data_IF_189485774575
#
_entry.id   IF_189485774575
#
_cell.length_a   1.000
_cell.length_b   1.000
_cell.length_c   1.000
_cell.angle_alpha   90.00
_cell.angle_beta   90.00
_cell.angle_gamma   90.00
#
_symmetry.space_group_name_H-M   'P 1'
#
loop_
_entity.id
_entity.type
_entity.pdbx_description
1 polymer ?
#
# COMPACT_ATOMS: atom_id res chain seq x y z
N UNK A 1 -37.51 -2.61 -26.51
CA UNK A 1 -37.69 -4.58 -26.51
C UNK A 1 -36.17 -4.63 -25.41
N UNK A 2 -36.39 -4.89 -24.09
CA UNK A 2 -35.25 -5.16 -23.32
C UNK A 2 -35.01 -6.41 -23.51
N UNK A 3 -33.85 -6.41 -23.97
CA UNK A 3 -33.16 -8.26 -24.39
C UNK A 3 -32.90 -8.89 -22.78
N UNK A 4 -33.95 -9.98 -22.93
CA UNK A 4 -33.83 -10.94 -21.93
C UNK A 4 -32.05 -11.32 -21.22
N UNK A 5 -31.84 -10.70 -20.68
CA UNK A 5 -30.04 -11.35 -20.73
C UNK A 5 -29.88 -12.69 -20.33
N UNK A 6 -29.70 -13.33 -21.47
CA UNK A 6 -29.62 -14.99 -21.48
C UNK A 6 -28.01 -15.91 -20.86
N UNK A 7 -27.46 -14.58 -19.64
CA UNK A 7 -26.15 -14.75 -19.04
C UNK A 7 -26.01 -13.80 -18.05
N UNK A 8 -25.60 -14.50 -16.64
CA UNK A 8 -25.45 -13.97 -15.56
C UNK A 8 -23.85 -12.82 -15.65
N UNK A 9 -23.40 -12.81 -16.94
CA UNK A 9 -22.14 -11.90 -16.98
C UNK A 9 -22.73 -10.30 -17.02
N UNK A 10 -22.09 -9.47 -16.57
CA UNK A 10 -22.15 -7.93 -16.45
C UNK A 10 -21.21 -7.70 -17.62
N UNK A 11 -21.77 -7.40 -18.71
CA UNK A 11 -21.01 -6.53 -19.78
C UNK A 11 -20.64 -4.93 -19.22
N UNK A 12 -20.24 -4.85 -19.57
CA UNK A 12 -19.90 -3.17 -19.15
C UNK A 12 -20.13 -2.18 -20.53
N UNK A 13 -20.58 -1.18 -20.36
CA UNK A 13 -20.85 -0.20 -21.31
C UNK A 13 -18.88 -0.06 -20.91
N UNK A 14 -18.71 1.23 -22.43
CA UNK A 14 -17.16 1.57 -22.81
C UNK A 14 -16.81 2.38 -21.57
N UNK A 15 -16.20 2.54 -20.90
CA UNK A 15 -15.62 3.24 -19.47
C UNK A 15 -14.73 4.03 -20.28
N UNK A 16 -14.32 5.39 -19.91
CA UNK A 16 -12.56 5.93 -19.93
C UNK A 16 -11.83 5.58 -19.25
N UNK A 17 -12.38 4.79 -17.86
CA UNK A 17 -11.49 4.83 -16.66
C UNK A 17 -9.98 4.28 -16.54
N UNK A 18 -10.34 2.82 -17.54
CA UNK A 18 -8.75 2.48 -17.66
C UNK A 18 -7.97 2.66 -18.33
N UNK A 19 -8.76 3.62 -19.54
CA UNK A 19 -7.07 4.73 -20.46
C UNK A 19 -6.38 5.81 -19.32
N UNK A 20 -8.15 6.31 -18.32
CA UNK A 20 -7.04 7.92 -17.98
C UNK A 20 -6.26 7.13 -16.55
N UNK A 21 -6.65 5.84 -16.35
CA UNK A 21 -6.12 5.33 -15.36
C UNK A 21 -4.31 4.82 -15.51
N UNK A 22 -4.65 4.17 -16.75
CA UNK A 22 -2.57 4.10 -17.59
C UNK A 22 -2.35 5.42 -17.79
N UNK A 23 -2.83 6.25 -18.44
CA UNK A 23 -2.18 7.97 -18.62
C UNK A 23 -2.35 8.76 -17.49
N UNK A 24 -2.67 7.98 -16.36
CA UNK A 24 -2.76 9.15 -14.95
C UNK A 24 -1.37 7.87 -14.73
N UNK A 25 -1.14 6.55 -14.45
CA UNK A 25 -0.15 5.94 -13.94
C UNK A 25 1.42 6.44 -14.62
N UNK A 26 1.32 6.59 -15.97
CA UNK A 26 2.40 6.71 -16.91
C UNK A 26 2.61 8.17 -16.55
N UNK A 27 1.94 9.26 -15.65
CA UNK A 27 2.53 10.97 -15.80
C UNK A 27 3.18 10.20 -14.38
N UNK A 28 2.50 9.89 -13.41
CA UNK A 28 3.38 9.45 -11.71
C UNK A 28 4.68 8.66 -12.08
N UNK A 29 4.71 7.74 -12.73
CA UNK A 29 5.71 7.11 -12.97
C UNK A 29 7.40 7.49 -13.40
N UNK A 30 6.64 8.58 -14.70
CA UNK A 30 7.35 9.02 -15.51
C UNK A 30 8.08 10.41 -14.51
N UNK A 31 7.11 10.90 -13.81
CA UNK A 31 7.59 12.18 -12.81
C UNK A 31 8.06 11.53 -11.90
N UNK A 32 7.72 10.62 -11.19
CA UNK A 32 8.61 9.97 -10.23
C UNK A 32 10.06 9.82 -10.32
N UNK A 33 10.24 9.23 -11.99
CA UNK A 33 11.69 9.28 -11.98
C UNK A 33 12.40 10.41 -12.28
N UNK A 34 11.75 11.39 -12.64
CA UNK A 34 12.14 12.64 -12.37
C UNK A 34 12.65 13.45 -11.27
N UNK A 35 11.61 13.42 -10.70
CA UNK A 35 11.75 13.68 -8.98
C UNK A 35 13.31 13.19 -8.47
N UNK A 36 13.12 11.75 -8.51
CA UNK A 36 14.62 10.91 -7.69
C UNK A 36 15.66 11.35 -8.78
N UNK A 37 15.74 11.40 -10.14
CA UNK A 37 16.93 12.10 -10.98
C UNK A 37 17.48 13.53 -9.73
N UNK A 38 16.15 14.67 -9.51
CA UNK A 38 16.52 15.85 -9.45
C UNK A 38 16.78 16.05 -7.61
N UNK A 39 15.88 15.61 -6.56
CA UNK A 39 15.50 15.31 -5.29
C UNK A 39 16.63 14.53 -5.12
N UNK A 40 16.48 13.08 -5.70
CA UNK A 40 17.37 12.08 -5.04
C UNK A 40 18.88 12.06 -5.25
N UNK A 41 19.14 12.66 -6.30
CA UNK A 41 20.78 13.05 -6.97
C UNK A 41 21.43 14.42 -6.83
N UNK A 42 20.52 15.43 -6.47
CA UNK A 42 20.77 16.61 -6.44
C UNK A 42 21.24 16.97 -8.06
N UNK A 43 20.81 16.30 -9.16
CA UNK A 43 20.93 17.00 -10.54
C UNK A 43 20.07 17.76 -10.65
N UNK A 44 20.37 18.93 -11.76
CA UNK A 44 19.66 19.99 -12.30
C UNK A 44 18.27 18.90 -12.59
N UNK A 45 16.38 20.23 -12.30
CA UNK A 45 15.71 19.98 -12.86
C UNK A 45 15.91 19.28 -14.65
N UNK A 46 14.91 18.16 -14.83
CA UNK A 46 14.41 18.11 -16.11
C UNK A 46 13.86 19.10 -16.83
N UNK A 47 14.06 19.98 -18.27
CA UNK A 47 13.09 21.13 -18.28
C UNK A 47 12.03 20.91 -19.83
N UNK A 48 11.40 20.96 -20.34
CA UNK A 48 10.54 20.83 -20.89
C UNK A 48 10.27 22.14 -21.73
N UNK A 49 10.84 22.99 -22.91
CA UNK A 49 10.35 24.39 -22.93
C UNK A 49 10.76 25.73 -22.06
N UNK A 50 12.16 25.17 -20.90
CA UNK A 50 12.22 26.09 -19.78
C UNK A 50 11.50 25.97 -18.36
N UNK A 51 10.54 24.69 -18.65
CA UNK A 51 9.46 24.47 -17.19
C UNK A 51 10.26 23.13 -16.71
N UNK A 52 10.39 23.36 -15.34
CA UNK A 52 10.89 22.54 -14.55
C UNK A 52 9.66 21.31 -14.58
N UNK A 53 10.32 20.01 -14.95
CA UNK A 53 9.10 18.94 -14.54
C UNK A 53 9.30 18.06 -13.21
N UNK A 54 10.45 18.39 -13.04
CA UNK A 54 10.15 18.17 -11.47
C UNK A 54 9.80 19.26 -10.36
N UNK A 55 8.91 18.77 -8.99
CA UNK A 55 8.46 17.44 -8.91
C UNK A 55 6.85 17.37 -9.51
N UNK A 56 6.70 18.87 -9.90
CA UNK A 56 5.38 18.77 -10.75
C UNK A 56 4.45 17.91 -10.89
N UNK A 57 5.10 17.07 -12.36
CA UNK A 57 4.84 15.81 -13.15
C UNK A 57 4.33 15.13 -12.16
N UNK A 58 5.19 14.71 -11.32
CA UNK A 58 4.94 13.68 -10.33
C UNK A 58 3.25 14.26 -9.44
N UNK A 59 3.40 15.36 -8.79
CA UNK A 59 2.35 15.35 -8.17
C UNK A 59 1.11 15.21 -8.85
N UNK A 60 1.24 15.80 -10.28
CA UNK A 60 -0.14 15.80 -11.45
C UNK A 60 -0.06 14.24 -11.49
N UNK A 61 0.60 13.09 -11.52
CA UNK A 61 0.23 12.30 -12.13
C UNK A 61 -0.56 11.57 -10.67
N UNK A 62 0.15 11.65 -9.62
CA UNK A 62 -0.65 11.43 -8.07
C UNK A 62 -1.81 11.77 -8.31
N UNK A 63 -2.11 13.30 -8.38
CA UNK A 63 -3.54 13.53 -8.24
C UNK A 63 -4.39 13.04 -8.78
N UNK A 64 -4.04 12.75 -10.43
CA UNK A 64 -4.56 12.04 -11.49
C UNK A 64 -4.78 10.55 -11.04
N UNK A 65 -4.16 10.00 -10.49
CA UNK A 65 -4.42 8.59 -10.11
C UNK A 65 -5.26 8.45 -8.67
N UNK A 66 -5.29 9.30 -7.98
CA UNK A 66 -6.38 9.23 -6.83
C UNK A 66 -7.70 9.47 -7.41
N UNK A 67 -8.05 10.40 -7.85
CA UNK A 67 -9.23 10.59 -9.05
C UNK A 67 -9.44 9.74 -9.72
N UNK A 68 -8.71 9.15 -10.28
CA UNK A 68 -9.16 8.04 -10.89
C UNK A 68 -9.62 6.50 -10.35
N UNK A 69 -8.79 6.65 -9.65
CA UNK A 69 -9.12 5.38 -8.23
C UNK A 69 -10.87 6.04 -7.37
N UNK A 70 -10.82 7.07 -7.40
CA UNK A 70 -12.28 7.74 -6.76
C UNK A 70 -13.44 7.31 -7.43
N UNK A 71 -13.27 7.75 -8.67
CA UNK A 71 -14.27 8.04 -9.80
C UNK A 71 -14.76 6.38 -10.35
N UNK A 72 -13.74 5.56 -10.73
CA UNK A 72 -13.70 4.66 -10.78
C UNK A 72 -14.12 3.67 -10.17
N UNK A 73 -13.57 3.86 -8.32
CA UNK A 73 -14.26 3.37 -7.50
C UNK A 73 -16.30 2.99 -6.92
N UNK A 74 -16.48 4.48 -7.62
CA UNK A 74 -17.97 5.57 -7.31
C UNK A 74 -18.55 4.49 -8.35
N UNK A 75 -18.05 4.55 -9.70
CA UNK A 75 -18.70 3.33 -10.53
C UNK A 75 -18.98 2.27 -9.99
N UNK A 76 -18.16 1.42 -9.82
CA UNK A 76 -17.87 0.10 -9.02
C UNK A 76 -19.30 -0.18 -7.96
N UNK A 77 -19.37 1.33 -7.13
CA UNK A 77 -20.41 1.18 -6.34
C UNK A 77 -21.41 1.41 -6.71
N UNK A 78 -22.25 2.09 -7.61
CA UNK A 78 -23.40 2.32 -9.02
C UNK A 78 -23.62 0.79 -9.37
N UNK A 79 -22.56 0.15 -9.96
CA UNK A 79 -23.22 -0.70 -10.46
C UNK A 79 -23.62 -2.12 -9.33
N UNK A 80 -22.72 -1.99 -8.37
CA UNK A 80 -23.54 -3.03 -7.43
C UNK A 80 -25.01 -2.44 -6.90
N UNK A 81 -24.89 -0.97 -6.57
CA UNK A 81 -26.17 -0.57 -6.09
C UNK A 81 -27.85 -0.84 -7.33
N UNK A 82 -27.13 -0.61 -8.25
CA UNK A 82 -28.09 -1.28 -9.98
C UNK A 82 -28.26 -2.73 -10.00
N UNK A 83 -27.71 -3.23 -8.91
CA UNK A 83 -27.99 -5.04 -8.87
C UNK A 83 -27.30 -5.77 -10.01
N UNK A 84 -26.04 -5.18 -10.67
CA UNK A 84 -25.14 -6.01 -11.45
C UNK A 84 -24.17 -7.19 -11.18
N UNK A 85 -24.37 -6.47 -10.00
CA UNK A 85 -23.40 -7.80 -9.31
C UNK A 85 -24.19 -9.15 -9.05
N UNK A 86 -24.09 -9.59 -9.82
CA UNK A 86 -24.67 -11.52 -10.03
C UNK A 86 -23.57 -11.75 -9.35
N UNK A 87 -23.79 -13.43 -9.02
CA UNK A 87 -22.90 -14.28 -8.59
C UNK A 87 -21.66 -14.46 -9.24
N UNK A 88 -21.70 -14.17 -10.35
CA UNK A 88 -20.59 -14.86 -11.56
C UNK A 88 -19.23 -13.45 -11.28
N UNK A 89 -19.98 -12.09 -11.05
CA UNK A 89 -19.40 -10.84 -10.58
C UNK A 89 -18.81 -10.66 -9.42
N UNK A 90 -19.67 -11.27 -8.76
CA UNK A 90 -19.02 -11.47 -6.98
C UNK A 90 -17.40 -12.24 -7.24
N UNK A 91 -17.61 -13.69 -7.50
CA UNK A 91 -16.42 -14.77 -7.99
C UNK A 91 -15.47 -13.92 -8.56
N UNK A 92 -15.65 -13.12 -9.60
CA UNK A 92 -14.48 -12.40 -10.23
C UNK A 92 -13.50 -11.76 -9.54
N UNK A 93 -14.72 -10.62 -8.58
CA UNK A 93 -14.10 -9.64 -7.83
C UNK A 93 -13.15 -10.22 -6.82
N UNK A 94 -13.56 -11.60 -5.66
CA UNK A 94 -12.78 -12.12 -5.30
C UNK A 94 -11.62 -12.70 -5.89
N UNK A 95 -11.66 -13.50 -6.61
CA UNK A 95 -10.13 -13.42 -7.86
C UNK A 95 -9.28 -12.24 -8.10
N UNK A 96 -9.90 -11.02 -8.20
CA UNK A 96 -9.75 -9.66 -8.79
C UNK A 96 -8.74 -9.42 -6.75
N UNK A 97 -9.19 -9.20 -5.91
CA UNK A 97 -8.83 -8.90 -4.62
C UNK A 97 -7.75 -10.19 -4.34
N UNK A 98 -7.69 -11.76 -4.67
CA UNK A 98 -6.57 -12.54 -4.52
C UNK A 98 -5.38 -11.97 -5.50
N UNK A 99 -5.85 -11.91 -6.74
CA UNK A 99 -4.55 -11.56 -7.51
C UNK A 99 -3.59 -9.85 -7.50
N UNK A 100 -4.66 -9.23 -6.58
CA UNK A 100 -3.90 -7.96 -6.31
C UNK A 100 -3.64 -8.39 -4.86
N UNK A 101 -3.57 -9.27 -4.03
CA UNK A 101 -3.02 -9.22 -2.92
C UNK A 101 -1.60 -10.07 -3.01
N UNK A 102 -1.66 -10.64 -4.44
CA UNK A 102 -0.57 -11.44 -4.78
C UNK A 102 0.69 -10.47 -5.77
N UNK A 103 0.28 -9.75 -6.03
CA UNK A 103 1.09 -8.78 -6.07
C UNK A 103 1.49 -7.32 -5.51
N UNK A 104 0.90 -7.31 -4.63
CA UNK A 104 1.52 -7.20 -3.25
C UNK A 104 2.34 -7.66 -2.56
N UNK A 105 2.35 -8.92 -2.45
CA UNK A 105 3.84 -9.86 -1.62
C UNK A 105 4.56 -10.25 -2.76
N UNK A 106 4.43 -9.95 -4.31
CA UNK A 106 5.48 -9.46 -5.09
C UNK A 106 6.44 -8.51 -4.91
N UNK A 107 5.49 -7.36 -4.60
CA UNK A 107 6.49 -6.19 -4.31
C UNK A 107 6.98 -6.47 -3.20
N UNK A 108 6.77 -7.14 -2.09
CA UNK A 108 7.72 -6.92 -1.13
C UNK A 108 8.76 -8.10 -1.09
N UNK A 109 8.56 -9.43 -2.06
CA UNK A 109 9.81 -10.22 -2.13
C UNK A 109 10.73 -9.31 -2.71
N UNK A 110 10.63 -8.53 -3.72
CA UNK A 110 11.58 -7.23 -4.62
C UNK A 110 12.78 -6.87 -3.53
N UNK A 111 12.18 -6.22 -2.78
CA UNK A 111 12.64 -5.60 -1.15
C UNK A 111 13.08 -6.44 -0.27
N UNK A 112 12.77 -8.19 -0.46
CA UNK A 112 13.58 -8.70 0.68
C UNK A 112 14.28 -9.56 -0.05
N UNK A 113 14.56 -9.53 -1.23
CA UNK A 113 15.22 -9.98 -1.83
C UNK A 113 16.42 -9.61 -2.10
N UNK A 114 16.07 -7.51 -2.81
CA UNK A 114 16.61 -7.33 -2.46
C UNK A 114 18.19 -6.68 -0.72
N UNK A 115 17.40 -6.66 0.15
CA UNK A 115 17.93 -7.27 1.58
C UNK A 115 18.89 -8.31 1.39
N UNK A 116 18.35 -9.57 1.39
CA UNK A 116 18.88 -10.97 1.49
C UNK A 116 20.08 -10.90 0.29
N UNK A 117 19.96 -10.65 -1.10
CA UNK A 117 21.43 -10.78 -2.06
C UNK A 117 22.29 -9.56 -1.15
N UNK A 118 22.13 -8.60 -0.63
CA UNK A 118 23.05 -7.88 -0.22
C UNK A 118 24.12 -8.64 1.23
N UNK A 119 22.70 -9.34 1.83
CA UNK A 119 23.32 -9.55 3.42
C UNK A 119 24.21 -10.83 3.11
N UNK A 120 23.61 -11.70 2.10
CA UNK A 120 24.20 -13.41 1.68
C UNK A 120 25.77 -13.19 1.18
N UNK A 121 25.92 -11.95 0.18
CA UNK A 121 26.90 -11.80 -0.54
C UNK A 121 27.10 -10.65 -0.50
N UNK A 122 27.85 -10.13 0.39
CA UNK A 122 28.22 -8.90 0.65
C UNK A 122 29.57 -8.19 -0.06
N UNK A 123 30.45 -9.29 -0.64
CA UNK A 123 31.22 -9.16 -1.99
C UNK A 123 30.50 -9.91 -2.87
N UNK A 124 31.20 -8.28 -3.97
CA UNK A 124 30.72 -9.32 -5.67
C UNK A 124 30.30 -8.32 -6.69
N UNK A 125 30.22 -8.31 -7.92
CA UNK A 125 30.07 -7.32 -8.65
C UNK A 125 28.43 -7.00 -8.34
N UNK A 126 27.92 -7.75 -7.92
CA UNK A 126 26.36 -7.51 -7.20
C UNK A 126 25.92 -6.96 -6.63
N UNK A 127 27.04 -6.41 -5.57
CA UNK A 127 27.06 -6.03 -4.44
C UNK A 127 28.01 -4.77 -3.82
N UNK A 128 28.11 -4.32 -5.39
CA UNK A 128 29.24 -3.34 -4.80
C UNK A 128 29.45 -2.00 -3.65
N UNK A 129 28.02 -1.88 -2.95
CA UNK A 129 27.97 -0.84 -2.11
C UNK A 129 28.02 -1.16 -1.39
N UNK A 130 28.50 -2.57 -0.35
CA UNK A 130 28.48 -3.34 0.78
C UNK A 130 29.88 -3.68 1.76
N UNK A 131 31.02 -2.99 1.12
CA UNK A 131 32.41 -3.01 1.14
C UNK A 131 32.76 -4.57 1.39
N UNK A 132 32.27 -6.03 1.26
CA UNK A 132 32.05 -6.90 1.72
C UNK A 132 31.96 -7.51 3.28
N UNK A 133 31.14 -6.18 4.05
CA UNK A 133 30.95 -6.51 5.46
C UNK A 133 29.38 -6.16 5.50
N UNK A 134 28.25 -7.37 6.23
CA UNK A 134 27.23 -6.40 6.30
C UNK A 134 26.50 -6.64 7.47
N UNK A 135 25.84 -5.71 8.56
CA UNK A 135 25.44 -4.13 7.84
C UNK A 135 26.55 -3.33 7.42
N UNK A 136 26.56 -2.33 6.46
CA UNK A 136 27.94 -2.13 6.04
C UNK A 136 28.37 -1.23 7.26
N UNK A 137 29.48 -0.50 7.50
CA UNK A 137 30.49 -0.19 8.23
C UNK A 137 29.70 1.16 8.41
N UNK A 138 29.46 1.27 10.19
CA UNK A 138 29.01 2.76 10.27
C UNK A 138 27.56 2.59 10.22
N UNK A 139 26.91 1.22 10.46
CA UNK A 139 25.18 1.57 10.87
C UNK A 139 25.13 1.04 12.03
N UNK A 140 24.70 1.45 12.80
CA UNK A 140 23.89 1.39 13.80
C UNK A 140 22.78 0.67 13.83
N UNK A 141 22.32 -0.67 13.74
CA UNK A 141 21.00 -1.66 13.73
C UNK A 141 20.02 -0.97 14.90
N UNK A 142 18.76 -0.68 14.85
CA UNK A 142 17.79 -1.17 15.40
C UNK A 142 17.70 -2.59 16.62
N UNK A 143 17.58 -2.31 18.05
CA UNK A 143 17.52 -3.89 18.64
C UNK A 143 16.15 -4.26 18.20
N UNK A 144 16.10 -5.50 17.77
CA UNK A 144 15.02 -6.23 17.74
C UNK A 144 13.89 -6.27 18.63
N UNK A 145 14.73 -6.33 19.53
CA UNK A 145 13.90 -6.77 21.02
C UNK A 145 13.15 -6.24 21.73
N UNK A 146 13.50 -4.56 21.36
CA UNK A 146 13.20 -3.20 21.44
C UNK A 146 11.27 -3.02 20.80
N UNK A 147 11.58 -1.78 20.79
CA UNK A 147 10.18 -1.18 19.70
C UNK A 147 9.65 -1.78 19.04
N UNK A 148 10.72 -2.56 17.56
CA UNK A 148 9.93 -3.81 16.46
C UNK A 148 9.18 -4.33 17.30
N UNK A 149 9.81 -5.52 18.12
CA UNK A 149 8.91 -6.55 18.79
C UNK A 149 7.13 -6.24 19.18
N UNK A 150 7.21 -4.70 19.61
CA UNK A 150 6.44 -4.49 20.92
C UNK A 150 5.55 -4.05 19.16
N UNK A 151 5.97 -2.94 18.54
CA UNK A 151 4.98 -3.06 17.02
C UNK A 151 4.67 -4.27 16.14
N UNK A 152 5.36 -5.63 16.25
CA UNK A 152 4.92 -6.15 15.58
C UNK A 152 3.72 -7.32 17.07
N UNK A 153 4.18 -7.70 17.93
CA UNK A 153 2.78 -8.15 18.83
C UNK A 153 1.15 -7.04 19.02
N UNK A 154 1.58 -5.04 19.19
CA UNK A 154 0.44 -4.43 18.45
C UNK A 154 -0.46 -5.07 16.98
N UNK A 155 0.29 -5.20 16.14
CA UNK A 155 -0.25 -5.19 14.94
C UNK A 155 -0.90 -6.92 15.09
N UNK A 156 -0.39 -7.81 15.41
CA UNK A 156 -0.76 -9.18 15.71
C UNK A 156 -2.30 -9.34 16.78
N UNK A 157 -2.05 -8.75 17.59
CA UNK A 157 -3.65 -8.21 18.32
C UNK A 157 -4.23 -7.40 17.30
N UNK A 158 -3.90 -6.44 17.03
CA UNK A 158 -4.76 -5.69 16.20
C UNK A 158 -5.42 -6.40 14.98
N UNK A 159 -4.96 -7.90 14.46
CA UNK A 159 -5.37 -8.61 13.68
C UNK A 159 -6.59 -9.87 14.30
N UNK A 160 -5.82 -10.04 15.67
CA UNK A 160 -7.03 -10.72 16.16
C UNK A 160 -8.35 -9.76 16.45
N UNK A 161 -8.62 -8.76 17.07
CA UNK A 161 -9.48 -8.17 16.75
C UNK A 161 -10.14 -7.45 15.70
N UNK A 162 -10.04 -7.65 14.67
CA UNK A 162 -10.37 -7.81 13.29
C UNK A 162 -10.96 -9.10 13.27
N UNK A 163 -10.35 -10.18 13.10
CA UNK A 163 -10.73 -11.63 12.85
C UNK A 163 -11.82 -11.60 14.16
N UNK A 164 -12.20 -11.25 15.16
CA UNK A 164 -13.33 -11.28 16.23
C UNK A 164 -14.40 -10.65 15.72
N UNK A 165 -14.24 -9.23 14.75
CA UNK A 165 -15.10 -8.52 14.16
C UNK A 165 -16.18 -9.41 13.01
N UNK A 166 -14.74 -10.04 12.25
CA UNK A 166 -15.32 -10.83 10.92
C UNK A 166 -16.30 -11.67 11.77
N UNK A 167 -15.71 -12.71 12.60
CA UNK A 167 -16.50 -13.57 12.86
C UNK A 167 -18.08 -12.75 14.15
N UNK A 168 -17.75 -12.26 14.69
CA UNK A 168 -19.31 -11.62 14.95
C UNK A 168 -19.56 -11.28 14.24
N UNK A 169 -19.65 -10.73 12.96
CA UNK A 169 -20.53 -10.15 11.54
C UNK A 169 -21.41 -11.67 10.97
N UNK A 170 -19.78 -12.25 10.23
CA UNK A 170 -20.70 -13.33 9.58
C UNK A 170 -21.08 -14.82 10.32
N UNK A 171 -21.04 -14.77 11.76
CA UNK A 171 -21.49 -16.34 11.71
C UNK A 171 -22.66 -15.85 12.87
N UNK A 172 -22.23 -14.86 14.06
CA UNK A 172 -23.11 -14.66 15.21
C UNK A 172 -23.87 -13.06 15.01
N UNK A 173 -24.13 -12.72 13.73
CA UNK A 173 -24.56 -11.36 13.56
C UNK A 173 -24.60 -10.66 14.94
N UNK A 174 -23.64 -10.46 15.65
CA UNK A 174 -23.39 -9.82 16.73
C UNK A 174 -22.94 -8.33 16.17
N UNK A 175 -23.88 -7.52 16.15
CA UNK A 175 -23.29 -6.11 15.91
C UNK A 175 -22.48 -5.29 16.94
N UNK A 176 -22.46 -5.40 18.05
CA UNK A 176 -22.09 -4.81 19.35
C UNK A 176 -20.19 -5.90 19.25
N UNK A 177 -20.16 -7.20 18.84
CA UNK A 177 -18.69 -7.89 18.47
C UNK A 177 -18.37 -7.25 17.01
N UNK A 178 -19.04 -6.96 15.99
CA UNK A 178 -18.21 -6.04 15.36
C UNK A 178 -17.66 -4.75 15.23
N UNK A 179 -18.17 -3.96 16.24
CA UNK A 179 -18.59 -2.79 16.49
C UNK A 179 -17.13 -2.52 17.44
N UNK A 180 -16.67 -3.16 18.26
CA UNK A 180 -15.77 -3.42 19.51
C UNK A 180 -14.33 -4.07 18.74
N UNK A 181 -14.55 -5.04 18.41
CA UNK A 181 -13.91 -5.60 17.14
C UNK A 181 -13.15 -5.13 15.99
N UNK A 182 -13.87 -3.82 15.39
CA UNK A 182 -13.06 -3.15 14.98
C UNK A 182 -12.53 -1.59 15.33
N UNK A 183 -13.18 -1.62 16.50
CA UNK A 183 -12.31 0.10 17.30
C UNK A 183 -11.12 -0.62 18.11
N UNK A 184 -11.57 -1.46 18.64
CA UNK A 184 -9.56 -2.60 18.55
C UNK A 184 -8.53 -2.90 17.83
N UNK A 185 -9.25 -2.99 16.34
CA UNK A 185 -8.21 -3.04 15.66
C UNK A 185 -7.68 -1.80 15.17
N UNK A 186 -8.49 -0.91 14.88
CA UNK A 186 -8.10 0.55 14.29
C UNK A 186 -7.55 1.59 15.60
N UNK A 187 -7.74 1.18 16.64
CA UNK A 187 -6.62 2.49 17.70
C UNK A 187 -5.64 1.29 17.88
N UNK A 188 -5.20 -0.21 17.77
CA UNK A 188 -3.71 -0.67 18.12
C UNK A 188 -3.54 -0.55 16.10
N UNK A 189 -3.87 0.00 15.32
CA UNK A 189 -3.05 0.17 14.22
C UNK A 189 -2.76 1.37 14.23
N UNK A 190 -3.49 2.23 15.12
CA UNK A 190 -2.90 3.62 14.71
C UNK A 190 -1.92 4.09 15.72
N UNK A 191 -1.88 3.22 16.82
CA UNK A 191 -0.56 3.63 17.97
C UNK A 191 0.57 2.43 17.01
N UNK A 192 0.03 1.44 16.25
CA UNK A 192 1.51 1.11 15.68
C UNK A 192 2.27 2.07 14.70
N UNK A 193 1.25 2.91 14.14
CA UNK A 193 1.74 4.00 12.91
C UNK A 193 2.06 5.32 14.02
N UNK A 194 1.93 5.73 14.99
CA UNK A 194 2.96 6.79 15.80
C UNK A 194 4.11 6.02 16.66
N UNK A 195 3.98 4.71 16.79
CA UNK A 195 5.37 4.11 16.94
C UNK A 195 6.59 4.32 15.78
N UNK A 196 5.81 4.09 14.62
CA UNK A 196 6.92 3.63 13.46
C UNK A 196 6.92 4.96 13.04
N UNK A 197 6.82 6.14 13.03
CA UNK A 197 6.92 7.75 13.04
C UNK A 197 8.08 7.91 14.27
N UNK A 198 8.30 7.11 15.14
CA UNK A 198 8.74 7.95 16.24
C UNK A 198 10.47 6.82 16.10
N UNK A 199 10.04 5.72 15.82
CA UNK A 199 10.96 4.97 15.46
C UNK A 199 11.61 5.61 14.01
N UNK A 200 10.95 5.51 13.47
CA UNK A 200 11.71 6.75 11.79
C UNK A 200 12.59 8.05 12.17
N UNK A 201 12.02 8.63 13.58
CA UNK A 201 12.87 9.91 13.95
C UNK A 201 14.10 10.03 14.85
N UNK A 202 14.30 8.46 14.99
CA UNK A 202 15.41 7.74 15.93
C UNK A 202 16.21 7.06 15.45
N UNK A 203 15.93 6.90 13.99
CA UNK A 203 16.97 5.81 13.18
C UNK A 203 18.70 6.72 12.84
N UNK A 204 19.85 5.95 13.35
CA UNK A 204 20.97 6.00 13.33
C UNK A 204 21.58 6.38 11.70
N UNK A 205 20.50 5.82 11.41
CA UNK A 205 20.87 5.89 9.34
C UNK A 205 19.64 6.43 8.65
N UNK A 206 20.09 6.98 7.57
CA UNK A 206 19.03 7.59 6.44
C UNK A 206 18.88 6.80 5.10
N UNK A 207 17.99 7.16 4.42
CA UNK A 207 17.77 6.39 3.24
C UNK A 207 18.34 6.55 2.03
N UNK A 208 19.49 7.58 2.14
CA UNK A 208 20.21 7.98 1.11
C UNK A 208 21.53 7.20 1.57
N UNK A 209 21.82 7.11 2.50
CA UNK A 209 23.43 6.93 2.78
C UNK A 209 23.86 5.58 2.69
N UNK A 210 23.25 4.59 2.51
CA UNK A 210 23.65 3.57 1.76
C UNK A 210 22.20 2.02 1.45
N UNK A 211 22.44 1.12 0.75
CA UNK A 211 21.57 0.28 0.82
C UNK A 211 20.94 -0.43 1.87
N UNK A 212 21.08 -0.82 2.78
CA UNK A 212 20.20 -1.08 4.27
C UNK A 212 19.88 0.25 4.46
N UNK A 213 19.80 0.97 4.64
CA UNK A 213 18.76 2.04 4.74
C UNK A 213 17.76 2.59 3.48
N UNK A 214 18.54 2.13 2.38
CA UNK A 214 17.30 2.00 1.36
C UNK A 214 16.31 1.01 1.43
N UNK A 215 16.70 -0.26 1.94
CA UNK A 215 15.85 -1.31 1.88
C UNK A 215 15.31 -1.14 3.08
N UNK A 216 15.62 -0.74 4.49
CA UNK A 216 14.70 -0.93 5.45
C UNK A 216 13.37 0.25 5.13
N UNK A 217 13.78 1.74 4.53
CA UNK A 217 12.93 2.77 4.55
C UNK A 217 11.96 2.17 3.40
N UNK A 218 12.30 1.58 2.30
CA UNK A 218 11.64 1.19 1.38
C UNK A 218 10.05 -0.12 1.67
N UNK A 219 10.86 -0.98 2.58
CA UNK A 219 10.23 -2.05 3.29
C UNK A 219 9.02 -1.40 4.33
N UNK A 220 9.78 -1.42 4.80
CA UNK A 220 8.73 -0.94 6.20
C UNK A 220 7.82 0.64 5.94
N UNK A 221 8.71 1.23 5.15
CA UNK A 221 7.30 2.70 5.03
C UNK A 221 6.24 2.38 3.78
N UNK A 222 6.90 1.07 2.65
CA UNK A 222 5.27 0.78 2.29
C UNK A 222 4.57 0.09 2.86
N UNK A 223 5.32 -0.92 3.72
CA UNK A 223 4.23 -1.37 4.91
C UNK A 223 3.76 -0.56 6.03
N UNK A 224 4.17 0.43 6.22
CA UNK A 224 3.39 2.19 7.11
C UNK A 224 2.41 2.42 6.14
N UNK A 225 2.62 2.66 4.92
CA UNK A 225 1.90 3.18 4.19
C UNK A 225 0.31 2.14 4.01
N UNK A 226 0.52 0.84 3.93
CA UNK A 226 -0.28 -0.36 3.75
C UNK A 226 -1.17 -0.60 5.02
N UNK A 227 -0.47 -0.01 6.55
CA UNK A 227 -1.08 -0.14 7.89
C UNK A 227 -1.94 1.37 7.85
N UNK A 228 -1.66 2.44 7.44
CA UNK A 228 -2.45 3.30 7.32
C UNK A 228 -3.58 3.13 6.31
N UNK A 229 -3.49 3.40 5.19
CA UNK A 229 -4.85 2.81 3.91
C UNK A 229 -5.42 1.86 4.86
N UNK A 230 -4.98 0.66 5.48
CA UNK A 230 -6.12 -0.50 6.20
C UNK A 230 -6.59 -0.41 7.09
N UNK A 231 -5.93 0.50 7.98
CA UNK A 231 -6.66 1.42 9.18
C UNK A 231 -7.29 2.36 9.08
N UNK A 232 -7.41 3.37 7.69
CA UNK A 232 -8.44 4.06 7.27
C UNK A 232 -10.00 3.41 6.48
N UNK A 233 -9.42 2.24 6.09
CA UNK A 233 -10.29 1.31 5.17
C UNK A 233 -11.40 0.67 6.43
N UNK A 234 -10.41 -0.22 7.99
CA UNK A 234 -11.83 -0.52 8.70
C UNK A 234 -12.60 0.60 9.92
N UNK A 235 -11.61 1.74 9.55
CA UNK A 235 -12.43 3.49 10.06
C UNK A 235 -13.82 3.35 9.38
N UNK A 236 -13.88 3.15 8.10
CA UNK A 236 -15.11 3.56 6.82
C UNK A 236 -16.09 2.05 7.33
N UNK A 237 -15.27 1.13 7.17
CA UNK A 237 -16.32 0.02 7.49
C UNK A 237 -16.94 0.07 9.00
N UNK A 238 -16.25 0.58 10.39
CA UNK A 238 -16.80 1.03 10.96
C UNK A 238 -18.16 2.21 11.52
N UNK A 239 -17.72 3.06 10.32
CA UNK A 239 -19.03 4.07 9.96
C UNK A 239 -19.73 3.57 9.72
N UNK A 240 -19.72 2.59 8.49
CA UNK A 240 -20.74 1.82 7.87
C UNK A 240 -21.42 1.14 9.15
N UNK A 241 -20.87 0.20 9.88
CA UNK A 241 -21.54 -0.71 10.67
C UNK A 241 -22.08 0.51 12.02
N UNK A 242 -21.55 1.20 12.06
CA UNK A 242 -22.42 2.20 12.98
C UNK A 242 -23.80 3.16 12.69
N UNK A 243 -23.91 3.30 10.64
CA UNK A 243 -25.14 3.93 10.61
C UNK A 243 -26.18 2.93 10.15
N UNK A 244 -26.08 1.40 9.69
CA UNK A 244 -26.77 0.41 9.73
C UNK A 244 -26.75 -0.59 9.08
#
# INVERSE_FOLDING_TARGET
MAHEKNHDYHILTPSIWPLFGGLSALTMLVGAVFAAHHLGRGLDPIQLGGIPLSPWLFIIGFIMTLYTMFAWWSECVFDSEAGDHTPVVVIGLRYGVIMFIMSEVMFFVAWFWSFFKNAMYPMGPLSPAVDGVWPPVGIETFDPWHLPLINTLILLCSGCFATWAHHALAHDNDRKGLVWGLVGAIVLGAIFTVFQVYEYGHAAFSFRDNVYGANFFMATGFHGFHVVVGTIFLAVCLLRALKG
#
